data_IF_591805906645
#
_entry.id   IF_591805906645
#
_cell.length_a   1.000
_cell.length_b   1.000
_cell.length_c   1.000
_cell.angle_alpha   90.00
_cell.angle_beta   90.00
_cell.angle_gamma   90.00
#
_symmetry.space_group_name_H-M   'P 1'
#
loop_
_entity.id
_entity.type
_entity.pdbx_description
1 polymer ?
#
# COMPACT_ATOMS: atom_id res chain seq x y z
N UNK A 1 -10.92 8.09 -20.39
CA UNK A 1 -10.03 8.71 -19.03
C UNK A 1 -10.01 9.87 -18.03
N UNK A 2 -9.54 10.82 -19.40
CA UNK A 2 -10.01 12.53 -18.85
C UNK A 2 -10.65 13.11 -17.95
N UNK A 3 -12.29 12.53 -18.34
CA UNK A 3 -13.19 13.13 -18.02
C UNK A 3 -13.17 12.35 -16.55
N UNK A 4 -13.25 10.99 -16.34
CA UNK A 4 -13.05 10.72 -15.13
C UNK A 4 -12.12 10.69 -14.25
N UNK A 5 -11.10 11.75 -14.74
CA UNK A 5 -10.00 12.21 -13.75
C UNK A 5 -10.75 13.82 -13.35
N UNK A 6 -11.58 14.38 -14.28
CA UNK A 6 -11.69 15.88 -14.05
C UNK A 6 -13.36 15.57 -13.28
N UNK A 7 -14.03 14.89 -13.24
CA UNK A 7 -15.38 14.75 -12.41
C UNK A 7 -14.14 14.81 -11.35
N UNK A 8 -13.40 13.98 -11.18
CA UNK A 8 -12.63 13.71 -9.46
C UNK A 8 -11.97 14.86 -8.85
N UNK A 9 -11.66 14.82 -9.74
CA UNK A 9 -10.52 16.53 -9.33
C UNK A 9 -11.81 17.90 -8.75
N UNK A 10 -12.61 18.03 -9.49
CA UNK A 10 -13.68 19.05 -9.09
C UNK A 10 -14.40 18.43 -8.25
N UNK A 11 -15.41 17.07 -7.94
CA UNK A 11 -15.75 16.45 -7.01
C UNK A 11 -15.08 16.86 -5.42
N UNK A 12 -14.24 16.47 -5.71
CA UNK A 12 -13.00 16.36 -3.88
C UNK A 12 -12.12 17.30 -4.25
N UNK A 13 -12.44 18.18 -4.65
CA UNK A 13 -11.30 19.23 -4.92
C UNK A 13 -11.13 19.75 -2.85
N UNK A 14 -11.76 19.50 -2.51
CA UNK A 14 -11.74 20.31 -0.66
C UNK A 14 -11.10 19.36 0.02
N UNK A 15 -11.39 18.24 -0.30
CA UNK A 15 -10.34 17.06 0.10
C UNK A 15 -8.88 16.52 -0.34
N UNK A 16 -8.67 17.06 -1.99
CA UNK A 16 -7.49 17.07 -2.66
C UNK A 16 -6.73 18.25 -1.84
N UNK A 17 -7.32 19.03 -1.72
CA UNK A 17 -6.70 20.35 -1.05
C UNK A 17 -5.71 20.52 1.04
N UNK A 18 -7.50 19.32 1.16
CA UNK A 18 -7.14 19.38 2.71
C UNK A 18 -5.81 18.02 2.77
N UNK A 19 -5.97 17.07 2.09
CA UNK A 19 -5.06 15.77 1.90
C UNK A 19 -3.28 16.49 1.78
N UNK A 20 -3.47 17.41 0.77
CA UNK A 20 -2.26 18.06 0.40
C UNK A 20 -1.65 18.97 1.36
N UNK A 21 -2.65 19.62 2.09
CA UNK A 21 -1.98 20.61 3.23
C UNK A 21 -1.20 19.33 4.05
N UNK A 22 -2.05 18.41 4.49
CA UNK A 22 -1.63 17.83 5.71
C UNK A 22 -0.36 17.05 5.64
N UNK A 23 -0.37 16.28 3.82
CA UNK A 23 0.57 15.57 4.05
C UNK A 23 2.02 16.95 3.31
N UNK A 24 2.22 17.99 3.05
CA UNK A 24 3.00 18.78 2.48
C UNK A 24 3.81 19.36 4.14
N UNK A 25 2.83 19.25 5.13
CA UNK A 25 3.07 19.83 6.35
C UNK A 25 4.08 18.63 6.79
N UNK A 26 3.62 17.41 6.67
CA UNK A 26 4.63 15.96 7.27
C UNK A 26 5.95 16.13 6.38
N UNK A 27 5.81 15.97 5.44
CA UNK A 27 7.17 16.11 4.41
C UNK A 27 7.73 17.32 4.80
N UNK A 28 7.25 18.52 4.74
CA UNK A 28 8.53 19.32 5.50
C UNK A 28 9.01 19.05 7.18
N UNK A 29 8.38 17.98 8.03
CA UNK A 29 9.25 17.74 8.73
C UNK A 29 10.19 16.77 8.60
N UNK A 30 10.35 15.81 7.04
CA UNK A 30 11.05 14.93 6.79
C UNK A 30 12.64 15.34 5.73
N UNK A 31 12.65 15.99 5.07
CA UNK A 31 12.96 16.41 3.98
C UNK A 31 13.06 17.80 3.86
N UNK A 32 14.67 18.10 3.80
CA UNK A 32 15.37 19.25 3.51
C UNK A 32 15.61 19.45 1.95
N UNK A 33 15.64 18.81 1.45
CA UNK A 33 16.28 18.29 -0.01
C UNK A 33 14.71 18.38 -1.09
N UNK A 34 13.77 19.34 -1.31
CA UNK A 34 13.26 19.40 -1.68
C UNK A 34 13.76 19.52 -3.78
N UNK A 35 14.55 20.14 -3.83
CA UNK A 35 14.93 20.77 -5.19
C UNK A 35 15.26 19.48 -5.74
N UNK A 36 16.47 18.69 -5.17
CA UNK A 36 16.87 17.54 -6.24
C UNK A 36 15.69 16.79 -6.38
N UNK A 37 14.87 16.26 -5.72
CA UNK A 37 13.68 15.60 -5.90
C UNK A 37 12.63 16.15 -7.04
N UNK A 38 12.33 17.74 -7.00
CA UNK A 38 11.72 17.99 -8.22
C UNK A 38 12.64 18.41 -9.34
N UNK A 39 13.45 18.36 -9.38
CA UNK A 39 14.26 18.41 -10.88
C UNK A 39 14.44 16.76 -11.36
N UNK A 40 14.84 15.35 -10.10
CA UNK A 40 14.79 13.93 -10.98
C UNK A 40 13.20 13.61 -11.08
N UNK A 41 12.22 14.49 -10.79
CA UNK A 41 10.80 14.18 -10.94
C UNK A 41 10.58 14.88 -12.24
N UNK A 42 10.95 15.99 -12.69
CA UNK A 42 10.80 17.08 -13.96
C UNK A 42 11.41 16.15 -15.26
N UNK A 43 12.57 15.54 -14.54
CA UNK A 43 13.54 14.92 -16.10
C UNK A 43 12.28 13.12 -16.20
N UNK A 44 12.10 12.64 -15.21
CA UNK A 44 10.74 11.64 -14.92
C UNK A 44 9.95 11.89 -15.75
N UNK A 45 9.28 13.08 -15.69
CA UNK A 45 7.79 13.78 -16.41
C UNK A 45 8.44 13.76 -17.77
N UNK A 46 9.22 14.55 -18.27
CA UNK A 46 9.86 14.85 -19.32
C UNK A 46 10.02 13.20 -20.45
N UNK A 47 11.00 12.09 -19.38
CA UNK A 47 11.11 10.96 -20.43
C UNK A 47 9.80 10.54 -20.64
N UNK A 48 8.66 10.33 -19.61
CA UNK A 48 7.68 10.16 -20.06
C UNK A 48 6.87 10.31 -20.83
N UNK A 49 6.88 11.72 -21.51
CA UNK A 49 6.08 11.81 -22.30
C UNK A 49 6.71 11.75 -23.60
N UNK A 50 7.87 11.65 -23.65
CA UNK A 50 8.90 11.26 -25.06
C UNK A 50 8.59 10.00 -24.86
N UNK A 51 8.28 8.82 -23.82
CA UNK A 51 8.04 7.21 -24.45
C UNK A 51 6.24 7.59 -25.17
N UNK A 52 5.71 8.36 -24.38
CA UNK A 52 4.53 8.55 -24.86
C UNK A 52 4.18 8.93 -26.50
N UNK A 53 5.12 9.57 -26.84
CA UNK A 53 5.03 10.22 -28.48
C UNK A 53 6.02 9.20 -29.35
N UNK A 54 6.65 8.42 -28.72
CA UNK A 54 7.26 7.49 -29.33
C UNK A 54 6.85 6.65 -30.25
N UNK A 55 6.73 6.23 -31.85
CA UNK A 55 6.13 6.16 -32.79
C UNK A 55 6.29 4.46 -31.95
N UNK A 56 7.52 3.49 -31.96
CA UNK A 56 7.46 2.63 -31.92
C UNK A 56 6.58 2.08 -30.57
N UNK A 57 6.15 3.16 -29.55
CA UNK A 57 5.44 3.08 -28.33
C UNK A 57 3.80 2.63 -28.63
N UNK A 58 3.11 3.27 -29.92
CA UNK A 58 1.98 3.50 -29.77
C UNK A 58 1.07 1.87 -30.10
N UNK A 59 1.96 1.06 -30.18
CA UNK A 59 1.42 -0.20 -30.47
C UNK A 59 1.31 -1.06 -29.30
N UNK A 60 2.46 -0.51 -28.22
CA UNK A 60 2.27 -0.99 -27.24
C UNK A 60 1.49 -1.19 -26.02
N UNK A 61 0.49 -1.88 -25.89
CA UNK A 61 -0.51 -2.26 -24.89
C UNK A 61 0.18 -1.46 -23.41
N UNK A 62 1.14 -1.95 -22.94
CA UNK A 62 1.81 -0.76 -21.53
C UNK A 62 1.53 0.68 -21.67
N UNK A 63 2.17 0.96 -22.87
CA UNK A 63 2.55 2.48 -23.25
C UNK A 63 1.00 3.03 -23.60
N UNK A 64 -0.12 1.95 -23.97
CA UNK A 64 -1.74 2.58 -24.66
C UNK A 64 -2.43 2.85 -22.97
N UNK A 65 -2.02 1.58 -22.15
CA UNK A 65 -2.58 2.08 -20.54
C UNK A 65 -1.91 3.14 -19.71
N UNK A 66 -0.65 3.34 -19.93
CA UNK A 66 0.22 4.32 -19.80
C UNK A 66 -0.19 5.71 -20.05
N UNK A 67 -0.97 6.16 -20.76
CA UNK A 67 -1.72 7.02 -21.50
C UNK A 67 -2.81 7.60 -20.96
N UNK A 68 -3.32 6.53 -20.82
CA UNK A 68 -4.73 6.23 -19.86
C UNK A 68 -4.66 6.85 -18.67
N UNK A 69 -3.46 6.44 -18.07
CA UNK A 69 -3.05 6.89 -16.32
C UNK A 69 -3.14 7.91 -16.46
N UNK A 70 -2.15 8.86 -17.09
CA UNK A 70 -1.44 10.23 -17.61
C UNK A 70 -3.04 10.89 -18.25
N UNK A 71 -3.65 10.08 -18.57
CA UNK A 71 -4.79 11.65 -18.92
C UNK A 71 -5.34 11.42 -18.22
N UNK A 72 -6.03 10.57 -17.56
CA UNK A 72 -6.83 10.31 -16.02
C UNK A 72 -6.09 11.28 -15.22
N UNK A 73 -4.87 11.57 -14.50
CA UNK A 73 -3.92 12.30 -13.95
C UNK A 73 -4.11 14.05 -14.43
N UNK A 74 -4.24 14.25 -15.57
CA UNK A 74 -4.42 15.47 -16.28
C UNK A 74 -5.79 15.96 -16.07
N UNK A 75 -6.72 14.59 -16.04
CA UNK A 75 -7.99 14.69 -16.15
C UNK A 75 -8.50 15.62 -14.18
N UNK A 76 -7.81 15.00 -13.57
CA UNK A 76 -7.84 15.62 -12.17
C UNK A 76 -7.23 17.06 -11.32
N UNK A 77 -6.27 16.94 -12.33
CA UNK A 77 -5.75 18.48 -12.17
C UNK A 77 -6.65 19.55 -12.97
N UNK A 78 -7.15 19.27 -14.11
CA UNK A 78 -7.96 19.59 -14.64
C UNK A 78 -9.29 20.38 -14.16
N UNK A 79 -9.66 18.90 -13.39
CA UNK A 79 -10.86 19.60 -12.59
C UNK A 79 -10.95 19.98 -11.24
N UNK A 80 -9.70 19.83 -10.35
CA UNK A 80 -9.38 20.42 -9.52
C UNK A 80 -9.56 22.23 -9.62
N UNK A 81 -8.78 22.34 -10.78
CA UNK A 81 -8.47 24.03 -11.35
C UNK A 81 -9.50 24.40 -11.65
N UNK A 82 -10.39 23.78 -12.24
CA UNK A 82 -11.78 24.14 -12.53
C UNK A 82 -12.38 24.47 -11.06
N UNK A 83 -12.28 23.77 -10.27
CA UNK A 83 -12.89 24.11 -8.79
C UNK A 83 -12.43 25.11 -8.03
N UNK A 84 -11.28 25.60 -8.28
CA UNK A 84 -11.01 26.40 -7.57
C UNK A 84 -11.29 28.16 -8.55
N UNK A 85 -10.86 28.07 -9.51
CA UNK A 85 -11.46 29.03 -10.08
C UNK A 85 -12.93 29.44 -10.10
N UNK A 86 -13.69 28.19 -9.63
CA UNK A 86 -15.24 28.56 -9.61
C UNK A 86 -15.32 29.02 -7.94
N UNK A 87 -14.78 28.82 -6.88
CA UNK A 87 -14.97 29.03 -5.72
C UNK A 87 -14.08 30.11 -5.04
N UNK A 88 -13.04 30.26 -6.13
CA UNK A 88 -12.29 31.71 -5.55
C UNK A 88 -10.81 30.91 -4.20
N UNK A 89 -9.84 31.36 -4.58
CA UNK A 89 -8.40 31.38 -3.90
C UNK A 89 -8.28 30.62 -2.74
N UNK A 90 -9.26 29.94 -1.92
CA UNK A 90 -9.29 29.60 -0.76
C UNK A 90 -9.21 27.95 -0.80
N UNK A 91 -9.31 27.54 -1.92
CA UNK A 91 -8.77 26.16 -2.16
C UNK A 91 -7.45 25.97 -3.25
N UNK A 92 -6.73 27.21 -3.22
CA UNK A 92 -5.44 27.63 -4.24
C UNK A 92 -4.24 26.63 -3.62
N UNK A 93 -3.77 25.84 -4.82
CA UNK A 93 -2.68 24.71 -4.07
C UNK A 93 -1.95 25.82 -5.56
N UNK A 94 -0.55 26.05 -5.06
CA UNK A 94 0.65 26.41 -6.55
C UNK A 94 0.93 25.25 -7.01
N UNK A 95 -0.04 25.21 -8.16
CA UNK A 95 0.14 23.50 -9.16
C UNK A 95 1.21 23.33 -10.21
N UNK A 96 2.21 24.42 -10.00
CA UNK A 96 3.48 24.44 -10.54
C UNK A 96 3.70 23.27 -9.58
N UNK A 97 4.00 23.23 -8.32
CA UNK A 97 4.59 22.16 -7.39
C UNK A 97 3.81 21.07 -7.51
N UNK A 98 2.53 20.57 -7.98
CA UNK A 98 1.53 19.43 -7.83
C UNK A 98 2.16 17.86 -8.83
N UNK A 99 2.86 18.74 -10.11
CA UNK A 99 3.73 17.70 -10.56
C UNK A 99 5.44 17.06 -10.79
N UNK A 100 5.49 17.87 -9.23
CA UNK A 100 6.22 18.06 -8.53
C UNK A 100 7.09 17.43 -7.57
N UNK A 101 5.41 16.84 -6.65
CA UNK A 101 5.10 15.79 -5.83
C UNK A 101 5.12 14.46 -5.91
N UNK A 102 6.01 13.60 -6.26
CA UNK A 102 6.11 12.00 -6.30
C UNK A 102 7.88 11.67 -5.34
N UNK A 103 7.90 11.97 -4.44
CA UNK A 103 8.59 11.16 -3.28
C UNK A 103 7.63 10.71 -1.79
N UNK A 104 7.83 9.77 -1.68
CA UNK A 104 8.62 9.34 -0.24
C UNK A 104 8.55 7.59 -0.31
N UNK A 105 9.51 7.23 -0.73
CA UNK A 105 9.30 5.40 -0.78
C UNK A 105 10.27 5.07 0.75
N UNK A 106 10.21 5.64 1.37
CA UNK A 106 10.83 5.00 2.90
C UNK A 106 10.50 4.76 4.29
N UNK A 107 8.92 4.97 4.18
CA UNK A 107 8.26 4.94 5.74
C UNK A 107 7.27 4.41 5.63
N UNK A 108 7.00 3.54 4.21
CA UNK A 108 5.56 2.56 4.44
C UNK A 108 6.10 1.84 5.36
N UNK A 109 4.88 1.07 6.31
CA UNK A 109 4.53 0.19 6.60
C UNK A 109 3.64 -0.62 6.58
N UNK A 110 3.26 -2.11 6.50
CA UNK A 110 1.99 -2.64 6.55
C UNK A 110 1.92 -3.74 6.77
N UNK A 111 0.66 -4.35 7.35
CA UNK A 111 0.40 -5.88 7.32
C UNK A 111 -0.60 -6.78 6.54
N UNK A 112 -0.07 -7.43 5.98
CA UNK A 112 -1.23 -8.50 5.40
C UNK A 112 -1.30 -9.99 5.90
N UNK A 113 -2.58 -10.20 5.24
CA UNK A 113 -3.15 -11.72 5.25
C UNK A 113 -4.02 -12.22 4.53
N UNK A 114 -3.52 -12.91 4.06
CA UNK A 114 -3.85 -13.77 3.07
C UNK A 114 -4.47 -15.14 3.82
N UNK A 115 -5.78 -15.83 4.06
CA UNK A 115 -5.93 -16.69 5.00
C UNK A 115 -7.29 -17.45 4.29
N UNK A 116 -6.88 -19.29 3.97
CA UNK A 116 -7.92 -20.14 3.89
C UNK A 116 -8.15 -20.65 5.01
N UNK A 117 -9.94 -20.48 4.87
CA UNK A 117 -10.51 -21.53 6.15
C UNK A 117 -10.21 -23.15 5.36
N UNK A 118 -10.22 -23.71 7.14
CA UNK A 118 -9.66 -25.20 7.32
C UNK A 118 -10.40 -26.11 6.25
N UNK A 119 -11.73 -26.23 5.81
CA UNK A 119 -12.46 -26.64 4.96
C UNK A 119 -12.16 -25.92 3.58
N UNK A 120 -11.45 -24.85 3.09
CA UNK A 120 -11.48 -24.10 2.08
C UNK A 120 -12.80 -23.98 1.64
N UNK A 121 -13.81 -23.88 2.27
CA UNK A 121 -15.15 -22.46 2.27
C UNK A 121 -14.70 -21.46 1.88
N UNK A 122 -13.78 -20.54 2.18
CA UNK A 122 -13.58 -19.01 1.89
C UNK A 122 -12.62 -18.97 1.77
N UNK A 123 -11.63 -17.92 1.25
CA UNK A 123 -10.60 -17.26 1.10
C UNK A 123 -10.81 -15.90 2.11
N UNK A 124 -9.93 -15.23 2.73
CA UNK A 124 -10.12 -14.24 3.56
C UNK A 124 -8.68 -13.18 3.22
N UNK A 125 -9.18 -12.22 2.72
CA UNK A 125 -7.47 -11.71 2.54
C UNK A 125 -7.72 -10.27 3.35
N UNK A 126 -6.98 -9.58 4.05
CA UNK A 126 -7.06 -8.60 5.02
C UNK A 126 -5.79 -7.85 5.05
N UNK A 127 -5.71 -6.40 4.86
CA UNK A 127 -4.67 -5.67 4.60
C UNK A 127 -4.68 -4.50 5.62
N UNK A 128 -3.86 -3.82 6.48
CA UNK A 128 -4.03 -2.83 7.55
C UNK A 128 -2.73 -1.88 6.87
N UNK A 129 -2.74 -0.77 6.68
CA UNK A 129 -2.03 0.39 6.23
C UNK A 129 -1.41 0.87 7.35
N UNK A 130 0.17 1.47 7.22
CA UNK A 130 0.72 2.14 8.29
C UNK A 130 1.56 3.19 7.82
N UNK A 131 0.47 4.49 8.27
CA UNK A 131 1.73 5.42 7.80
C UNK A 131 1.68 6.69 8.48
N UNK A 132 2.02 8.27 8.25
CA UNK A 132 1.50 8.93 9.42
C UNK A 132 0.08 9.16 9.44
N UNK A 133 -0.68 9.45 10.82
CA UNK A 133 -1.79 9.96 10.96
C UNK A 133 -2.46 11.08 10.12
N UNK A 134 -1.82 12.09 9.55
CA UNK A 134 -1.83 13.39 8.65
C UNK A 134 -2.26 12.59 7.24
N UNK A 135 -2.74 11.52 7.02
CA UNK A 135 -3.09 10.85 5.73
C UNK A 135 -4.19 10.34 5.86
N UNK A 136 -4.84 10.27 7.18
CA UNK A 136 -5.89 9.54 7.58
C UNK A 136 -7.88 10.27 6.87
N UNK A 137 -7.35 11.01 6.07
CA UNK A 137 -8.87 11.39 5.21
C UNK A 137 -8.49 10.97 4.18
N UNK A 138 -9.44 9.86 4.28
CA UNK A 138 -9.35 8.24 3.34
C UNK A 138 -11.02 8.52 2.61
N UNK A 139 -10.85 8.04 1.16
CA UNK A 139 -11.85 7.98 0.31
C UNK A 139 -11.74 6.44 0.00
N UNK A 140 -12.63 5.93 0.11
CA UNK A 140 -13.02 4.29 -0.94
C UNK A 140 -13.68 4.36 -2.05
N UNK A 141 -12.95 4.46 -3.24
CA UNK A 141 -13.39 4.39 -4.34
C UNK A 141 -13.58 2.85 -5.53
N UNK A 142 -15.10 3.42 -6.02
CA UNK A 142 -15.90 2.16 -7.23
C UNK A 142 -15.46 3.27 -8.29
N UNK A 143 -14.57 2.44 -9.33
CA UNK A 143 -14.19 2.78 -10.54
C UNK A 143 -14.75 1.75 -11.63
N UNK A 144 -15.79 2.42 -12.80
CA UNK A 144 -16.29 1.97 -13.65
C UNK A 144 -16.27 1.91 -14.72
N UNK A 145 -15.39 1.42 -15.64
CA UNK A 145 -14.47 2.52 -17.27
C UNK A 145 -14.22 1.77 -18.34
N UNK A 146 -15.59 2.10 -19.29
CA UNK A 146 -15.70 1.38 -20.23
C UNK A 146 -14.65 2.06 -21.24
N UNK A 147 -13.69 1.29 -20.94
CA UNK A 147 -12.45 1.01 -21.95
C UNK A 147 -12.67 0.04 -23.06
N UNK A 148 -11.83 0.93 -24.09
CA UNK A 148 -11.91 0.26 -25.36
C UNK A 148 -10.88 -0.31 -25.17
N UNK A 149 -11.17 -1.95 -26.25
CA UNK A 149 -9.29 -2.48 -26.59
C UNK A 149 -9.73 -3.60 -25.64
N UNK A 150 -9.54 -4.99 -26.76
CA UNK A 150 -9.53 -6.56 -26.12
C UNK A 150 -8.29 -6.54 -25.08
N UNK A 151 -6.75 -5.60 -24.89
CA UNK A 151 -5.86 -5.41 -24.10
C UNK A 151 -6.24 -5.33 -22.42
N UNK A 152 -7.66 -4.87 -22.29
CA UNK A 152 -7.86 -4.26 -21.27
C UNK A 152 -8.93 -5.16 -20.70
N UNK A 153 -8.32 -5.89 -19.44
CA UNK A 153 -9.04 -6.94 -18.98
C UNK A 153 -9.99 -6.64 -17.75
N UNK A 154 -9.39 -5.98 -16.93
CA UNK A 154 -10.09 -4.93 -15.69
C UNK A 154 -11.35 -4.13 -16.83
N UNK A 155 -12.31 -3.66 -15.98
CA UNK A 155 -13.22 -2.29 -16.52
C UNK A 155 -13.88 -1.94 -15.07
N UNK A 156 -13.65 -2.30 -13.87
CA UNK A 156 -14.77 -2.19 -12.86
C UNK A 156 -13.63 -2.38 -11.29
N UNK A 157 -13.27 -1.63 -10.95
CA UNK A 157 -12.35 -1.78 -9.45
C UNK A 157 -12.64 -0.91 -8.13
N UNK A 158 -12.80 -1.73 -7.29
CA UNK A 158 -13.42 -1.06 -5.98
C UNK A 158 -12.67 -1.34 -4.58
N UNK A 159 -11.73 0.16 -4.84
CA UNK A 159 -10.35 0.51 -3.67
C UNK A 159 -10.56 1.34 -2.50
N UNK A 160 -10.17 1.18 -1.69
CA UNK A 160 -9.18 1.80 -0.46
C UNK A 160 -7.83 2.16 -1.05
N UNK A 161 -7.33 1.76 -1.75
CA UNK A 161 -6.41 1.43 -2.67
C UNK A 161 -5.88 1.10 -4.06
N UNK A 162 -6.23 -0.46 -4.55
CA UNK A 162 -6.52 -1.03 -5.75
C UNK A 162 -7.25 -2.42 -5.87
N UNK A 163 -7.79 -2.78 -6.37
CA UNK A 163 -7.88 -3.83 -7.43
C UNK A 163 -8.33 -3.86 -8.77
N UNK A 164 -7.98 -5.45 -8.85
CA UNK A 164 -8.55 -5.78 -10.51
C UNK A 164 -9.91 -6.75 -10.71
N UNK A 165 -10.71 -7.14 -11.64
CA UNK A 165 -11.49 -7.72 -11.99
C UNK A 165 -11.33 -9.36 -11.36
N UNK A 166 -11.63 -9.72 -10.25
CA UNK A 166 -11.32 -11.09 -9.93
C UNK A 166 -10.15 -11.21 -9.18
N UNK A 167 -9.31 -10.35 -9.43
CA UNK A 167 -8.19 -10.19 -8.77
C UNK A 167 -7.92 -9.27 -7.51
N UNK A 168 -7.70 -10.01 -6.45
CA UNK A 168 -7.48 -9.16 -5.10
C UNK A 168 -6.09 -9.04 -5.08
N UNK A 169 -5.52 -7.94 -5.33
CA UNK A 169 -4.12 -7.05 -5.14
C UNK A 169 -4.18 -6.15 -3.85
N UNK A 170 -3.28 -6.85 -3.30
CA UNK A 170 -2.45 -6.06 -2.05
C UNK A 170 -0.98 -6.07 -1.96
N UNK A 171 -0.80 -5.16 -0.90
CA UNK A 171 0.88 -5.08 -1.10
C UNK A 171 1.20 -4.56 0.48
N UNK A 172 2.84 -5.11 0.98
CA UNK A 172 3.57 -4.23 1.46
C UNK A 172 5.15 -3.76 1.58
N UNK A 173 5.49 -2.58 1.93
CA UNK A 173 6.88 -2.06 1.50
C UNK A 173 7.66 -2.85 1.88
N UNK A 174 8.52 -3.49 1.29
CA UNK A 174 9.60 -3.51 1.39
C UNK A 174 10.75 -3.31 1.80
N UNK A 175 11.66 -3.08 3.19
CA UNK A 175 12.93 -1.99 3.20
C UNK A 175 13.82 -2.00 2.54
N UNK A 176 14.72 -1.75 1.71
CA UNK A 176 15.96 -1.16 1.04
C UNK A 176 17.01 -1.10 2.25
N UNK A 177 17.87 -1.57 2.39
CA UNK A 177 18.98 -1.35 3.72
C UNK A 177 20.26 -1.10 3.23
N UNK A 178 20.27 -1.79 1.98
CA UNK A 178 21.80 -1.44 1.36
C UNK A 178 21.36 0.11 0.71
N UNK A 179 22.36 1.28 0.93
CA UNK A 179 21.74 2.27 -0.01
C UNK A 179 22.54 2.70 -1.24
N UNK A 180 23.78 1.18 -1.31
CA UNK A 180 24.34 1.63 -2.63
C UNK A 180 22.90 1.44 -3.85
N UNK A 181 22.05 0.36 -3.66
CA UNK A 181 21.25 0.13 -4.51
C UNK A 181 20.47 0.89 -4.99
N UNK A 182 19.87 2.29 -4.07
CA UNK A 182 19.44 3.44 -4.52
C UNK A 182 20.07 4.17 -5.68
N UNK A 183 21.68 4.12 -6.15
CA UNK A 183 21.91 4.12 -7.55
C UNK A 183 21.61 4.13 -8.58
N UNK A 184 20.62 3.12 -8.71
CA UNK A 184 19.92 2.35 -9.97
C UNK A 184 18.64 3.43 -9.73
N UNK A 185 18.31 4.17 -9.19
CA UNK A 185 17.02 4.43 -9.36
C UNK A 185 17.25 5.59 -10.60
N UNK A 186 16.87 5.84 -11.55
CA UNK A 186 16.74 6.71 -12.64
C UNK A 186 15.64 7.28 -13.18
N UNK A 187 15.44 8.75 -13.58
CA UNK A 187 14.16 9.60 -13.87
C UNK A 187 13.47 8.58 -15.31
N UNK A 188 14.63 7.93 -16.11
CA UNK A 188 14.40 7.26 -17.44
C UNK A 188 13.71 5.68 -16.75
N UNK A 189 12.36 5.53 -15.79
CA UNK A 189 11.52 4.47 -15.69
C UNK A 189 10.20 5.15 -14.99
N UNK A 190 8.94 3.98 -15.05
CA UNK A 190 7.90 3.82 -14.74
C UNK A 190 7.70 4.16 -13.38
N UNK A 191 6.95 5.53 -12.71
CA UNK A 191 6.85 5.26 -11.28
C UNK A 191 5.90 3.70 -10.79
N UNK A 192 6.11 3.43 -9.36
CA UNK A 192 5.06 2.41 -9.12
C UNK A 192 3.98 2.81 -9.21
N UNK A 193 3.09 3.50 -8.80
CA UNK A 193 1.65 3.61 -8.68
C UNK A 193 1.11 3.91 -10.21
N UNK A 194 1.78 4.02 -11.19
CA UNK A 194 1.53 4.37 -12.76
C UNK A 194 1.57 2.23 -13.03
N UNK A 195 2.72 1.80 -12.81
CA UNK A 195 2.93 0.57 -13.41
C UNK A 195 1.79 -0.48 -12.38
N UNK A 196 1.25 -0.21 -11.42
CA UNK A 196 0.00 -1.00 -10.32
C UNK A 196 -0.91 -0.47 -11.35
N UNK A 197 -1.37 0.55 -11.59
CA UNK A 197 -2.60 0.67 -12.41
C UNK A 197 -3.03 -0.07 -13.89
N UNK A 198 -1.49 0.27 -14.87
CA UNK A 198 -1.43 -0.46 -16.04
C UNK A 198 -1.54 -2.15 -15.70
N UNK A 199 -0.66 -2.62 -14.68
CA UNK A 199 -1.07 -4.07 -14.42
C UNK A 199 -2.31 -3.95 -13.99
N UNK A 200 -3.21 -3.36 -13.42
CA UNK A 200 -3.98 -4.08 -12.92
C UNK A 200 -5.63 -3.90 -14.10
N UNK A 201 -5.06 -2.95 -14.91
CA UNK A 201 -6.30 -3.09 -16.35
C UNK A 201 -6.16 -3.93 -17.63
N UNK A 202 -4.72 -4.55 -17.49
CA UNK A 202 -3.85 -5.58 -18.34
C UNK A 202 -3.98 -6.84 -18.22
N UNK A 203 -4.35 -7.28 -16.98
CA UNK A 203 -4.12 -8.16 -16.22
C UNK A 203 -5.15 -9.44 -16.05
N UNK A 204 -5.47 -10.49 -16.24
CA UNK A 204 -6.60 -11.35 -15.78
C UNK A 204 -5.74 -12.91 -15.10
N UNK A 205 -4.57 -12.69 -15.00
CA UNK A 205 -4.25 -13.55 -13.90
C UNK A 205 -2.98 -12.97 -13.25
N UNK A 206 -2.49 -13.64 -12.11
CA UNK A 206 -1.19 -13.35 -11.15
C UNK A 206 0.23 -13.21 -12.00
N UNK A 207 0.41 -14.13 -12.31
CA UNK A 207 1.07 -14.37 -13.61
C UNK A 207 1.31 -12.72 -14.88
N UNK A 208 0.40 -12.94 -15.23
CA UNK A 208 0.08 -11.50 -16.25
C UNK A 208 0.47 -9.73 -15.66
N UNK A 209 0.05 -9.95 -14.31
CA UNK A 209 0.29 -8.81 -12.98
C UNK A 209 1.76 -8.85 -13.25
N UNK A 210 2.19 -9.83 -13.08
CA UNK A 210 3.98 -9.68 -12.57
C UNK A 210 4.44 -9.32 -13.79
N UNK A 211 4.07 -9.79 -15.17
CA UNK A 211 4.63 -9.64 -16.29
C UNK A 211 4.71 -7.72 -16.24
N UNK A 212 3.39 -7.54 -16.08
CA UNK A 212 3.11 -5.75 -16.27
C UNK A 212 3.91 -4.96 -15.13
N UNK A 213 3.67 -5.07 -13.89
CA UNK A 213 4.38 -4.59 -12.77
C UNK A 213 6.21 -4.55 -13.16
N UNK A 214 6.84 -5.51 -13.42
CA UNK A 214 8.33 -5.56 -13.84
C UNK A 214 8.47 -4.68 -14.88
N UNK A 215 7.64 -4.00 -15.87
CA UNK A 215 7.80 -3.55 -17.33
C UNK A 215 8.77 -2.16 -16.79
N UNK A 216 9.84 -1.74 -16.87
CA UNK A 216 9.86 -0.33 -16.43
C UNK A 216 9.88 0.05 -15.16
N UNK A 217 10.15 -1.03 -14.63
CA UNK A 217 10.65 -0.82 -12.84
C UNK A 217 11.52 -0.04 -12.36
N UNK A 218 11.25 1.41 -11.74
CA UNK A 218 11.46 2.44 -10.99
C UNK A 218 12.34 2.40 -9.65
N UNK A 219 12.31 1.16 -9.33
CA UNK A 219 12.71 0.77 -7.58
C UNK A 219 12.34 1.92 -6.49
N UNK A 220 11.32 1.88 -7.02
CA UNK A 220 10.87 3.23 -6.38
C UNK A 220 9.37 2.44 -5.64
N UNK A 221 8.75 2.90 -4.61
CA UNK A 221 7.51 1.51 -3.93
C UNK A 221 8.14 0.70 -3.87
N UNK A 222 8.70 0.31 -3.41
CA UNK A 222 9.38 -1.29 -3.43
C UNK A 222 8.43 -2.40 -2.34
N UNK A 223 7.76 -2.62 -3.08
CA UNK A 223 7.25 -3.72 -2.24
C UNK A 223 6.72 -5.31 -2.37
N UNK A 224 6.43 -5.91 -1.53
CA UNK A 224 5.95 -7.14 -1.87
C UNK A 224 4.42 -7.36 -2.27
N UNK A 225 4.06 -7.58 -3.32
CA UNK A 225 2.85 -7.67 -3.79
C UNK A 225 1.93 -8.66 -3.94
N UNK A 226 0.98 -9.01 -3.57
CA UNK A 226 -0.25 -10.15 -3.23
C UNK A 226 -0.89 -10.38 -3.71
N UNK A 227 -1.25 -11.53 -4.92
CA UNK A 227 -2.30 -11.51 -5.74
C UNK A 227 -3.28 -12.68 -6.03
N UNK A 228 -4.02 -12.39 -5.30
CA UNK A 228 -5.40 -13.32 -5.31
C UNK A 228 -6.07 -13.53 -6.63
N UNK A 229 -5.84 -14.86 -7.35
CA UNK A 229 -6.76 -14.52 -8.27
C UNK A 229 -8.16 -16.00 -8.05
N UNK A 230 -8.92 -14.95 -7.74
CA UNK A 230 -10.17 -15.83 -7.14
C UNK A 230 -11.36 -16.54 -8.50
N UNK A 231 -10.78 -16.33 -9.74
CA UNK A 231 -11.22 -17.31 -10.73
C UNK A 231 -11.19 -19.03 -10.38
N UNK A 232 -9.80 -19.14 -9.57
CA UNK A 232 -9.43 -19.72 -9.30
C UNK A 232 -9.94 -20.85 -7.95
N UNK A 233 -10.22 -19.89 -7.26
CA UNK A 233 -11.27 -20.75 -6.02
C UNK A 233 -12.33 -20.91 -6.61
N UNK A 234 -12.86 -21.64 -5.89
CA UNK A 234 -13.99 -22.50 -5.61
C UNK A 234 -14.50 -23.05 -4.42
N UNK A 235 -15.41 -22.60 -3.79
CA UNK A 235 -15.85 -22.88 -2.56
C UNK A 235 -15.38 -24.33 -2.00
N UNK A 236 -14.79 -25.29 -1.51
CA UNK A 236 -15.04 -26.58 -0.95
C UNK A 236 -14.37 -27.87 -1.63
N UNK A 237 -13.55 -27.28 -2.76
CA UNK A 237 -12.62 -27.62 -3.59
C UNK A 237 -11.12 -27.50 -3.32
N UNK A 238 -10.03 -28.55 -3.83
CA UNK A 238 -9.12 -27.88 -3.80
C UNK A 238 -8.52 -27.17 -4.40
N UNK A 239 -7.39 -26.06 -3.84
CA UNK A 239 -7.07 -24.97 -4.52
C UNK A 239 -6.18 -25.52 -5.73
N UNK A 240 -6.05 -24.56 -6.83
CA UNK A 240 -5.80 -24.79 -8.10
C UNK A 240 -4.40 -23.40 -7.95
N UNK A 241 -3.47 -24.53 -8.96
CA UNK A 241 -2.13 -23.62 -9.28
C UNK A 241 -2.47 -21.78 -9.76
N UNK A 242 -1.83 -21.03 -9.37
CA UNK A 242 -2.00 -19.64 -9.69
C UNK A 242 -2.96 -18.74 -9.07
N UNK A 243 -3.61 -19.67 -7.79
CA UNK A 243 -4.33 -18.84 -6.89
C UNK A 243 -3.54 -17.68 -6.47
N UNK A 244 -2.53 -18.27 -5.72
CA UNK A 244 -1.51 -17.05 -4.80
C UNK A 244 -0.68 -16.82 -5.89
N UNK A 245 0.02 -15.89 -6.14
CA UNK A 245 0.85 -14.86 -6.98
C UNK A 245 2.04 -13.84 -6.17
N UNK A 246 3.01 -14.24 -5.68
CA UNK A 246 3.68 -12.98 -4.80
C UNK A 246 4.81 -12.40 -6.05
N UNK A 247 4.67 -11.20 -5.66
CA UNK A 247 5.52 -10.46 -6.04
C UNK A 247 6.46 -10.02 -5.22
N UNK A 248 7.68 -9.78 -5.85
CA UNK A 248 8.37 -8.91 -5.13
C UNK A 248 9.41 -8.09 -5.74
N UNK A 249 9.52 -6.35 -5.52
CA UNK A 249 10.13 -5.41 -6.42
C UNK A 249 11.43 -4.84 -5.61
N UNK A 250 12.84 -4.60 -5.86
CA UNK A 250 13.40 -3.61 -5.37
C UNK A 250 13.90 -3.11 -6.60
N UNK A 251 14.94 -1.88 -6.49
CA UNK A 251 15.63 -1.44 -7.40
C UNK A 251 16.66 -2.48 -8.05
N UNK A 252 16.27 -1.98 -9.82
CA UNK A 252 16.87 -3.56 -10.79
C UNK A 252 16.43 -4.91 -10.59
N UNK A 253 15.42 -5.41 -9.85
CA UNK A 253 14.79 -6.45 -10.09
C UNK A 253 13.72 -6.52 -9.72
N UNK A 254 12.86 -7.69 -9.85
CA UNK A 254 11.57 -8.29 -9.87
C UNK A 254 11.51 -9.14 -10.18
N UNK A 255 10.68 -10.37 -8.78
CA UNK A 255 10.59 -11.61 -8.32
C UNK A 255 9.62 -12.22 -8.53
N UNK A 256 8.77 -13.16 -9.19
CA UNK A 256 7.54 -13.68 -8.56
C UNK A 256 7.80 -14.73 -8.62
N UNK A 257 6.65 -15.60 -8.21
CA UNK A 257 6.16 -16.91 -8.27
C UNK A 257 4.90 -17.48 -7.58
N UNK A 258 4.67 -18.50 -8.40
CA UNK A 258 2.98 -18.87 -7.42
C UNK A 258 3.48 -19.51 -6.10
N UNK A 259 2.62 -18.78 -4.95
CA UNK A 259 2.74 -19.11 -3.85
C UNK A 259 1.07 -20.33 -3.30
N UNK A 260 0.48 -20.50 -4.31
CA UNK A 260 -0.56 -21.70 -4.01
C UNK A 260 -0.36 -22.68 -3.00
N UNK A 261 0.46 -23.58 -3.16
CA UNK A 261 1.13 -24.55 -2.44
C UNK A 261 0.97 -24.27 -0.93
N UNK A 262 1.80 -22.77 -0.41
CA UNK A 262 1.81 -22.54 0.90
C UNK A 262 0.51 -22.09 0.89
N UNK A 263 -0.24 -21.50 0.66
CA UNK A 263 -1.67 -21.20 1.33
C UNK A 263 -2.26 -22.56 1.47
N UNK A 264 -2.03 -23.82 0.33
CA UNK A 264 -2.55 -24.76 1.10
C UNK A 264 -2.45 -25.40 2.30
N UNK A 265 -1.58 -24.84 2.75
CA UNK A 265 -1.20 -25.06 4.30
C UNK A 265 -1.76 -24.09 5.62
N UNK A 266 -2.93 -23.00 4.71
CA UNK A 266 -3.50 -22.50 5.74
C UNK A 266 -3.56 -20.73 5.36
N UNK A 267 -2.27 -20.38 5.19
CA UNK A 267 -2.11 -18.65 5.16
C UNK A 267 -0.96 -18.16 4.08
N UNK A 268 -0.94 -16.88 4.18
CA UNK A 268 -0.10 -16.16 3.49
C UNK A 268 0.42 -14.90 4.47
N UNK A 269 1.26 -14.76 4.74
CA UNK A 269 1.48 -13.04 5.83
C UNK A 269 2.15 -12.48 5.26
N UNK A 270 2.47 -10.83 5.36
CA UNK A 270 3.31 -10.08 4.95
C UNK A 270 3.60 -8.69 5.87
N UNK A 271 4.69 -8.45 5.77
CA UNK A 271 5.10 -7.36 6.80
C UNK A 271 6.14 -6.83 6.82
N UNK A 272 6.80 -6.29 5.82
CA UNK A 272 7.56 -5.55 5.32
C UNK A 272 9.00 -6.35 5.28
N UNK A 273 9.46 -7.30 5.14
CA UNK A 273 10.17 -7.79 5.11
C UNK A 273 10.52 -9.10 3.63
N UNK A 274 11.04 -9.20 3.00
CA UNK A 274 11.27 -9.36 1.57
C UNK A 274 10.93 -11.00 1.83
N UNK A 275 10.37 -12.07 1.46
CA UNK A 275 10.46 -13.15 1.45
C UNK A 275 11.38 -14.08 0.08
N UNK A 276 11.44 -13.44 -0.82
CA UNK A 276 12.14 -14.20 -1.73
C UNK A 276 14.29 -13.65 -1.46
N UNK A 277 14.82 -15.04 -1.20
CA UNK A 277 16.05 -14.73 -0.63
C UNK A 277 16.96 -13.92 -1.36
N UNK A 278 16.56 -14.08 -2.91
CA UNK A 278 17.53 -13.04 -3.89
C UNK A 278 17.04 -11.32 -3.52
N UNK A 279 16.23 -11.26 -3.17
CA UNK A 279 15.64 -9.79 -2.84
C UNK A 279 15.96 -9.20 -1.64
N UNK A 280 15.66 -10.31 -0.31
CA UNK A 280 16.13 -10.11 1.25
C UNK A 280 17.96 -9.76 1.25
N UNK A 281 18.60 -10.69 0.48
CA UNK A 281 19.81 -10.71 0.14
C UNK A 281 20.36 -9.74 -0.41
N UNK A 282 20.12 -8.82 -1.91
CA UNK A 282 20.09 -7.55 -2.54
C UNK A 282 19.71 -6.24 -1.74
N UNK A 283 18.59 -6.40 -1.10
CA UNK A 283 18.31 -5.37 -0.12
C UNK A 283 19.07 -5.25 1.37
N UNK A 284 19.72 -5.94 1.50
CA UNK A 284 20.99 -5.92 2.33
C UNK A 284 20.22 -6.02 3.73
N UNK A 285 19.31 -6.79 4.30
CA UNK A 285 18.97 -7.26 6.06
C UNK A 285 20.21 -8.19 6.19
N UNK A 286 21.07 -9.54 5.62
CA UNK A 286 21.66 -9.76 6.26
C UNK A 286 23.10 -9.11 6.51
N UNK A 287 23.42 -8.09 5.65
CA UNK A 287 24.51 -6.96 6.12
C UNK A 287 24.36 -6.14 6.94
N UNK A 288 23.20 -5.65 7.37
CA UNK A 288 22.61 -4.18 8.44
C UNK A 288 22.50 -5.82 9.47
N UNK A 289 21.84 -6.85 9.61
CA UNK A 289 21.69 -7.84 10.81
C UNK A 289 23.31 -8.08 11.55
N UNK A 290 24.45 -8.27 10.40
CA UNK A 290 25.51 -8.99 10.50
C UNK A 290 26.44 -7.76 11.43
N UNK A 291 26.39 -6.43 11.09
CA UNK A 291 26.92 -5.12 11.36
C UNK A 291 26.34 -4.84 12.94
N UNK A 292 25.24 -5.15 13.52
CA UNK A 292 24.40 -4.65 14.47
C UNK A 292 24.37 -6.11 15.31
N UNK A 293 24.68 -7.04 15.05
CA UNK A 293 25.31 -8.19 15.81
C UNK A 293 26.37 -7.93 16.54
N UNK A 294 27.42 -7.21 15.74
CA UNK A 294 28.67 -7.30 15.91
C UNK A 294 29.13 -6.11 16.54
N UNK A 295 27.82 -5.18 17.45
CA UNK A 295 28.08 -4.19 18.34
C UNK A 295 28.02 -4.91 19.93
N UNK A 296 27.60 -6.06 20.02
CA UNK A 296 27.61 -6.34 20.97
C UNK A 296 27.15 -5.49 22.28
N UNK A 297 25.67 -5.28 22.27
CA UNK A 297 25.09 -4.25 22.70
C UNK A 297 23.88 -4.95 22.59
N UNK A 298 23.26 -5.57 24.09
CA UNK A 298 22.12 -6.33 24.03
C UNK A 298 20.64 -5.23 23.37
N UNK A 299 20.84 -3.94 23.71
CA UNK A 299 20.06 -2.89 23.03
C UNK A 299 19.32 -3.31 21.15
N UNK A 300 20.44 -4.19 20.56
CA UNK A 300 20.30 -4.08 19.15
C UNK A 300 19.44 -5.61 18.95
N UNK A 301 19.59 -6.14 20.29
CA UNK A 301 18.85 -8.05 19.46
C UNK A 301 17.45 -7.87 18.94
N UNK A 302 16.23 -6.99 19.47
CA UNK A 302 15.08 -6.58 18.82
C UNK A 302 14.77 -6.29 17.44
N UNK A 303 16.23 -5.12 17.01
CA UNK A 303 16.59 -4.81 16.29
C UNK A 303 16.65 -5.51 15.03
N UNK A 304 18.04 -6.67 15.56
CA UNK A 304 18.17 -7.84 14.69
C UNK A 304 16.81 -8.47 14.47
N UNK A 305 16.18 -9.08 15.09
CA UNK A 305 15.34 -9.63 15.53
C UNK A 305 14.22 -9.50 14.39
N UNK A 306 14.25 -7.89 14.33
CA UNK A 306 13.14 -7.22 13.28
C UNK A 306 13.82 -7.09 12.04
N UNK A 307 14.36 -8.10 11.82
CA UNK A 307 14.81 -7.97 10.36
C UNK A 307 15.04 -9.26 9.62
N UNK A 308 15.01 -10.13 10.76
CA UNK A 308 15.15 -11.75 10.13
C UNK A 308 13.17 -11.74 9.69
N UNK A 309 13.14 -12.46 8.35
CA UNK A 309 11.50 -13.07 7.57
C UNK A 309 10.84 -13.74 8.84
N UNK A 310 11.82 -14.69 9.42
CA UNK A 310 10.88 -15.49 9.99
C UNK A 310 10.77 -15.32 11.99
N UNK A 311 11.62 -14.29 12.23
CA UNK A 311 11.59 -13.97 13.76
C UNK A 311 10.89 -12.80 13.94
N UNK A 312 11.00 -11.99 13.02
CA UNK A 312 10.64 -10.52 13.45
C UNK A 312 8.83 -10.66 14.34
N UNK A 313 8.65 -9.41 15.31
CA UNK A 313 7.39 -9.52 15.65
C UNK A 313 6.31 -10.07 14.89
N UNK A 314 5.39 -9.73 14.30
CA UNK A 314 4.55 -10.02 13.57
C UNK A 314 4.42 -10.81 12.93
N UNK A 315 6.25 -11.58 12.24
CA UNK A 315 6.18 -12.67 12.01
C UNK A 315 5.62 -13.84 12.79
N UNK A 316 6.02 -13.89 13.91
CA UNK A 316 5.63 -14.96 15.01
C UNK A 316 4.04 -14.66 15.77
N UNK A 317 3.59 -13.20 15.81
CA UNK A 317 2.59 -13.28 15.92
C UNK A 317 1.54 -14.13 15.16
N UNK A 318 1.72 -13.90 13.48
CA UNK A 318 1.14 -13.92 12.70
C UNK A 318 1.02 -15.44 12.80
N UNK A 319 2.10 -16.33 13.00
CA UNK A 319 2.16 -17.84 12.88
C UNK A 319 1.53 -18.57 13.85
N UNK A 320 1.46 -17.94 15.12
CA UNK A 320 0.54 -18.10 16.37
C UNK A 320 -0.71 -18.21 15.97
N UNK A 321 -1.22 -16.80 15.73
CA UNK A 321 -2.66 -16.20 15.65
C UNK A 321 -3.88 -16.49 14.52
N UNK A 322 -2.74 -17.11 13.01
CA UNK A 322 -3.69 -16.79 11.98
C UNK A 322 -4.50 -18.07 12.49
N UNK A 323 -4.05 -19.25 12.67
CA UNK A 323 -4.88 -20.32 13.46
C UNK A 323 -6.42 -19.95 14.06
N UNK A 324 -6.52 -18.87 14.44
CA UNK A 324 -8.12 -18.48 14.89
C UNK A 324 -8.44 -17.64 14.26
N UNK A 325 -7.92 -17.38 12.52
CA UNK A 325 -8.62 -16.62 11.86
C UNK A 325 -9.61 -17.29 10.46
N UNK A 326 -10.87 -18.01 11.65
CA UNK A 326 -11.81 -18.38 10.43
C UNK A 326 -12.72 -17.95 9.99
N UNK A 327 -12.89 -16.66 10.22
CA UNK A 327 -14.20 -15.86 9.41
C UNK A 327 -13.80 -14.66 9.46
N UNK A 328 -14.86 -13.62 8.77
CA UNK A 328 -14.74 -12.39 8.14
C UNK A 328 -14.36 -11.66 9.43
N UNK A 329 -14.86 -12.02 10.72
CA UNK A 329 -14.63 -11.21 11.70
C UNK A 329 -13.58 -11.37 12.16
N UNK A 330 -13.22 -12.43 12.61
CA UNK A 330 -11.72 -12.97 13.52
C UNK A 330 -10.80 -11.91 12.23
N UNK A 331 -10.89 -12.31 11.15
CA UNK A 331 -10.05 -11.49 10.33
C UNK A 331 -9.42 -9.64 10.42
N UNK A 332 -11.03 -9.23 10.91
CA UNK A 332 -11.26 -7.95 11.08
C UNK A 332 -10.67 -7.67 12.43
N UNK A 333 -10.63 -8.90 13.75
CA UNK A 333 -10.16 -8.05 15.01
C UNK A 333 -8.25 -8.76 14.55
N UNK A 334 -8.26 -9.71 13.87
CA UNK A 334 -6.72 -10.02 13.38
C UNK A 334 -5.87 -8.95 13.02
N UNK A 335 -6.12 -8.01 12.27
CA UNK A 335 -5.78 -7.48 11.25
C UNK A 335 -6.06 -5.53 12.10
N UNK A 336 -6.88 -5.36 12.93
CA UNK A 336 -6.71 -4.31 13.84
C UNK A 336 -5.81 -4.53 15.35
N UNK A 337 -5.53 -5.91 15.67
CA UNK A 337 -4.71 -6.46 16.94
C UNK A 337 -3.81 -5.89 17.06
N UNK A 338 -3.76 -5.22 18.67
CA UNK A 338 -2.21 -4.51 19.65
C UNK A 338 -2.76 -4.85 20.58
N UNK A 339 -1.85 -6.13 21.40
CA UNK A 339 -2.03 -6.07 23.03
C UNK A 339 -0.51 -5.63 23.15
N UNK A 340 0.80 -4.76 22.46
CA UNK A 340 2.12 -4.76 22.72
C UNK A 340 2.54 -4.66 24.34
N UNK A 341 1.54 -4.33 24.93
CA UNK A 341 1.67 -3.96 26.50
C UNK A 341 2.53 -5.57 27.33
N UNK A 342 1.66 -6.37 27.22
CA UNK A 342 1.03 -7.67 26.71
C UNK A 342 1.73 -9.22 26.52
N UNK A 343 1.64 -8.52 25.10
CA UNK A 343 2.31 -9.95 23.88
C UNK A 343 3.73 -9.36 23.91
N UNK A 344 4.06 -11.07 24.07
CA UNK A 344 5.73 -11.03 24.45
C UNK A 344 6.70 -10.74 23.21
N UNK A 345 5.94 -11.18 21.85
CA UNK A 345 6.64 -11.08 20.68
C UNK A 345 6.78 -9.63 20.43
N UNK A 346 5.59 -8.78 20.67
CA UNK A 346 6.19 -7.26 20.53
C UNK A 346 7.31 -6.41 20.50
N UNK A 347 8.47 -7.22 21.63
CA UNK A 347 9.63 -6.30 21.87
C UNK A 347 9.38 -5.42 22.74
N UNK A 348 8.40 -5.37 23.36
CA UNK A 348 8.00 -4.24 24.12
C UNK A 348 7.75 -2.61 23.45
N UNK A 349 7.06 -2.52 22.55
CA UNK A 349 6.71 -1.96 21.55
C UNK A 349 5.62 -2.04 20.57
N UNK A 350 4.70 -0.78 20.93
CA UNK A 350 3.64 -0.27 20.01
C UNK A 350 3.62 -0.41 18.59
N UNK A 351 4.92 -0.34 18.51
CA UNK A 351 4.97 -0.87 16.97
C UNK A 351 5.41 -2.22 16.64
N UNK A 352 5.55 -2.97 17.38
CA UNK A 352 5.73 -4.71 17.54
C UNK A 352 4.43 -5.44 17.01
N UNK A 353 3.04 -5.13 16.36
CA UNK A 353 2.03 -5.46 16.44
C UNK A 353 1.29 -5.89 15.45
N UNK A 354 0.57 -6.27 14.93
CA UNK A 354 -0.52 -6.56 13.36
C UNK A 354 -0.47 -4.97 13.05
N UNK A 355 -1.45 -4.12 13.75
CA UNK A 355 -1.91 -2.86 13.68
C UNK A 355 -1.53 -2.02 14.62
N UNK A 356 -0.53 -1.31 14.22
CA UNK A 356 1.17 -0.46 15.57
C UNK A 356 0.18 0.66 15.63
N UNK A 357 0.65 1.10 17.08
CA UNK A 357 -0.07 2.23 17.86
C UNK A 357 1.17 3.55 18.28
N UNK A 358 2.26 3.93 17.30
CA UNK A 358 3.13 4.80 17.22
C UNK A 358 3.14 5.96 18.53
N UNK A 359 1.46 6.12 18.14
CA UNK A 359 1.31 7.52 18.94
C UNK A 359 1.29 7.53 20.78
N UNK A 360 1.35 5.90 20.78
CA UNK A 360 1.96 5.33 22.34
C UNK A 360 3.13 5.22 22.88
N UNK A 361 3.89 5.07 21.87
CA UNK A 361 5.37 5.03 22.30
C UNK A 361 5.65 5.82 23.77
N UNK A 362 6.51 5.07 24.62
CA UNK A 362 6.68 5.87 25.78
C UNK A 362 7.67 6.85 25.65
N UNK A 363 8.54 6.72 24.63
CA UNK A 363 9.76 7.20 25.11
C UNK A 363 9.58 8.19 23.58
N UNK A 364 8.96 7.57 22.47
CA UNK A 364 9.09 8.52 20.99
C UNK A 364 7.65 8.60 20.98
N UNK A 365 6.61 9.30 21.22
CA UNK A 365 5.51 9.36 20.71
C UNK A 365 5.47 9.95 19.17
N UNK A 366 4.78 9.01 18.07
CA UNK A 366 4.55 9.32 17.20
C UNK A 366 3.28 9.23 16.34
N UNK A 367 2.54 10.29 15.75
CA UNK A 367 1.48 10.38 15.31
C UNK A 367 2.05 9.49 13.73
N UNK A 368 1.59 8.11 14.07
CA UNK A 368 1.67 7.22 12.57
C UNK A 368 1.90 5.86 13.21
N UNK A 369 1.56 4.99 12.67
CA UNK A 369 1.04 3.62 12.85
C UNK A 369 -0.16 3.15 11.84
N UNK A 370 -0.54 1.61 11.92
CA UNK A 370 -1.92 1.24 11.79
C UNK A 370 -2.81 2.42 11.61
N UNK A 371 -3.22 3.18 10.50
CA UNK A 371 -4.41 3.86 10.17
C UNK A 371 -5.47 3.61 9.84
N UNK A 372 -5.31 2.67 9.01
CA UNK A 372 -6.85 1.97 8.10
C UNK A 372 -6.70 0.18 8.57
N UNK A 373 -7.93 -0.56 8.63
CA UNK A 373 -7.60 -1.96 8.19
C UNK A 373 -8.82 -1.70 6.89
N UNK A 374 -8.68 -3.03 5.90
CA UNK A 374 -9.48 -3.61 4.88
C UNK A 374 -9.53 -5.12 4.72
N UNK A 375 -10.95 -5.58 4.96
CA UNK A 375 -10.87 -7.07 4.68
C UNK A 375 -11.95 -7.78 3.77
N UNK A 376 -11.94 -8.21 2.86
CA UNK A 376 -12.60 -8.88 2.37
C UNK A 376 -12.69 -10.17 2.13
N UNK A 377 -13.71 -11.30 1.97
CA UNK A 377 -13.89 -12.44 1.42
C UNK A 377 -14.30 -13.12 0.08
N UNK A 378 -14.21 -14.59 0.04
CA UNK A 378 -14.77 -14.85 -1.58
C UNK A 378 -15.42 -14.21 -2.17
N UNK A 379 -17.09 -14.33 -1.76
CA UNK A 379 -18.20 -13.96 -1.71
C UNK A 379 -18.29 -12.08 -2.07
N UNK A 380 -17.33 -11.36 -0.83
CA UNK A 380 -17.78 -9.98 -0.89
C UNK A 380 -16.77 -9.43 -2.15
N UNK A 381 -15.37 -10.20 -2.38
CA UNK A 381 -14.88 -9.72 -3.23
C UNK A 381 -14.59 -9.93 -4.79
N UNK A 382 -15.90 -11.35 -5.01
CA UNK A 382 -16.66 -11.34 -6.11
C UNK A 382 -17.64 -10.09 -6.43
N UNK A 383 -18.02 -9.74 -5.64
CA UNK A 383 -19.05 -8.10 -5.33
C UNK A 383 -18.17 -7.29 -5.44
N UNK A 384 -17.14 -6.96 -5.69
CA UNK A 384 -16.70 -5.54 -5.56
C UNK A 384 -16.79 -5.01 -4.43
N UNK A 385 -16.80 -5.68 -3.81
CA UNK A 385 -16.88 -5.16 -2.17
C UNK A 385 -15.83 -5.52 -0.92
N UNK A 386 -15.85 -4.90 0.00
CA UNK A 386 -14.94 -5.20 1.25
C UNK A 386 -15.46 -4.01 2.38
N UNK A 387 -14.72 -4.88 3.64
CA UNK A 387 -15.19 -4.08 4.84
C UNK A 387 -13.93 -3.06 5.16
N UNK A 388 -14.30 -1.77 5.41
CA UNK A 388 -13.27 -1.21 5.84
C UNK A 388 -13.64 -0.30 6.91
N UNK A 389 -12.13 0.13 7.73
CA UNK A 389 -12.74 0.78 8.93
C UNK A 389 -11.02 2.13 8.55
N UNK A 390 -11.79 3.64 8.77
CA UNK A 390 -10.43 4.50 8.74
C UNK A 390 -9.77 4.17 10.58
N UNK A 391 -8.97 4.90 10.29
CA UNK A 391 -8.19 5.25 11.78
C UNK A 391 -7.50 3.86 12.68
N UNK A 392 -6.38 4.88 13.61
CA UNK A 392 -6.10 3.85 14.36
C UNK A 392 -6.85 2.94 15.65
N UNK A 393 -6.07 1.63 16.03
CA UNK A 393 -6.97 0.81 16.76
C UNK A 393 -6.85 0.84 18.31
N UNK A 394 -8.09 0.78 18.60
CA UNK A 394 -7.99 0.81 20.18
C UNK A 394 -7.85 -0.54 20.80
N UNK A 395 -6.96 -1.49 19.97
CA UNK A 395 -6.66 -2.28 20.88
C UNK A 395 -7.22 -3.12 21.05
N UNK A 396 -6.98 -4.58 21.41
CA UNK A 396 -7.35 -6.02 21.40
C UNK A 396 -8.80 -6.01 22.65
N UNK A 397 -10.18 -5.30 22.33
CA UNK A 397 -10.98 -4.97 23.51
C UNK A 397 -11.21 -3.76 24.29
N UNK A 398 -10.26 -2.83 23.08
CA UNK A 398 -10.50 -1.52 23.40
C UNK A 398 -9.18 -0.73 24.21
N UNK A 399 -8.26 -1.52 24.80
CA UNK A 399 -7.49 -1.31 26.02
C UNK A 399 -6.26 -0.26 25.88
N UNK A 400 -5.98 -0.15 24.45
CA UNK A 400 -5.36 0.90 23.83
C UNK A 400 -5.92 2.74 23.88
N UNK A 401 -7.18 1.96 24.15
CA UNK A 401 -7.98 3.95 23.61
C UNK A 401 -8.26 4.15 22.30
N UNK A 402 -8.84 5.21 22.03
CA UNK A 402 -9.27 5.79 20.86
C UNK A 402 -8.00 6.76 20.66
N UNK A 403 -8.16 7.10 19.31
CA UNK A 403 -7.03 8.16 18.93
C UNK A 403 -7.87 9.51 18.97
N UNK A 404 -7.38 10.45 19.48
CA UNK A 404 -7.64 11.30 18.98
C UNK A 404 -6.60 12.76 19.01
N UNK A 405 -6.82 13.60 18.15
CA UNK A 405 -6.17 15.32 17.74
C UNK A 405 -6.22 16.03 18.72
N UNK A 406 -5.67 16.26 19.31
CA UNK A 406 -5.34 17.42 20.45
C UNK A 406 -4.40 17.29 21.21
N UNK A 407 -4.25 17.74 22.56
CA UNK A 407 -3.22 17.69 23.77
C UNK A 407 -1.65 18.00 22.68
N UNK A 408 -1.19 16.85 23.23
CA UNK A 408 0.58 16.64 22.45
C UNK A 408 0.76 16.69 20.63
N UNK A 409 -0.52 16.94 19.99
CA UNK A 409 -0.88 16.87 18.03
C UNK A 409 -1.34 17.88 18.12
N UNK A 410 -1.74 18.94 18.94
CA UNK A 410 -1.92 20.46 18.61
C UNK A 410 -1.17 20.89 17.38
N UNK A 411 0.07 20.40 16.63
CA UNK A 411 0.86 21.31 16.18
C UNK A 411 1.07 20.29 14.86
N UNK A 412 -0.13 18.86 15.11
CA UNK A 412 0.41 18.47 13.55
C UNK A 412 -0.89 18.71 12.41
N UNK A 413 -0.89 18.69 11.27
CA UNK A 413 -1.68 18.94 10.46
C UNK A 413 -2.38 18.11 9.88
N UNK A 414 -3.88 18.33 10.16
CA UNK A 414 -4.72 17.27 10.00
C UNK A 414 -5.99 17.85 9.62
N UNK A 415 -5.97 18.64 8.20
CA UNK A 415 -7.22 19.34 7.81
C UNK A 415 -8.14 18.41 7.36
N UNK A 416 -9.79 18.66 7.81
CA UNK A 416 -10.44 17.59 7.03
C UNK A 416 -10.70 16.61 7.67
N UNK A 417 -9.79 16.03 8.86
CA UNK A 417 -10.30 15.21 9.46
C UNK A 417 -11.32 14.91 10.88
N UNK A 418 -11.19 14.03 11.26
CA UNK A 418 -12.38 14.03 12.70
C UNK A 418 -11.40 14.33 13.76
N UNK A 419 -11.54 15.05 15.13
CA UNK A 419 -10.97 14.89 15.71
C UNK A 419 -10.74 13.53 16.75
N UNK A 420 -11.88 12.74 16.82
CA UNK A 420 -11.61 11.37 17.29
C UNK A 420 -11.71 10.17 16.07
N UNK A 421 -11.16 9.11 16.35
CA UNK A 421 -11.34 8.08 15.38
C UNK A 421 -11.67 6.74 16.28
N UNK A 422 -13.19 6.80 16.36
CA UNK A 422 -13.98 5.72 17.26
C UNK A 422 -14.40 5.16 15.88
N UNK A 423 -14.38 4.62 14.93
CA UNK A 423 -15.01 4.11 13.54
C UNK A 423 -15.02 2.66 13.58
N UNK A 424 -16.60 2.41 13.37
CA UNK A 424 -16.08 0.49 12.90
C UNK A 424 -15.59 0.07 11.69
N UNK A 425 -15.89 -0.94 11.21
CA UNK A 425 -16.19 -1.94 9.80
C UNK A 425 -17.65 -1.04 8.89
N UNK A 426 -17.35 -0.30 8.23
CA UNK A 426 -18.32 -0.48 7.08
C UNK A 426 -18.28 -1.00 6.11
N UNK A 427 -19.51 -1.58 5.13
CA UNK A 427 -19.26 -2.15 4.02
C UNK A 427 -19.11 -1.25 3.24
N UNK A 428 -17.85 -1.34 2.08
CA UNK A 428 -18.01 -0.41 0.88
C UNK A 428 -18.29 -1.41 -0.51
N UNK A 429 -19.41 -0.38 -1.00
CA UNK A 429 -19.59 -1.70 -2.26
C UNK A 429 -20.00 -0.21 -3.42
N UNK A 430 -20.23 -0.91 -4.65
CA UNK A 430 -20.53 -0.10 -6.11
C UNK A 430 -22.26 0.64 -5.79
#
# INVERSE_FOLDING_TARGET
MQAAGFVEGYLTAPDIFNHWYNQRWWLSQKTNDTYKVMDWLMQHHTWLRQQLDEPANQSSPFWQAMQLVVRQLQGMLDGYNARVSAEGTALGIDFINLQEWLTLNTMGRCSALVKIAPDFSDIFVGHATWWTYTSMLKIYKHYTFELQGEQYKTRTTSMSSYPGSHLVVTETSNGILDPSVWRQVVPQAALSWQRVLVANWLSDSGAEWAHWIKQYNSGTYNNQYIIVDLKLFSPGAELQRGLLTIVEQMPGLVVAADKTQVLQRGYWPSYNIPFFTEVYNKSGYPGLAHRLQAKDESAYNAVVSGLSYQLAPRAKISRRDQGDVLSLHQLKAYMRSNSWASEPYSGNSPFGAICSRGDLDPAHPKASGCNDAKVTSYRLAMANAAEAVAGPTAGDGGDLGVFKWGGKWQGVAHRGQPEVFDFAYELQQP
#
